data_IF_682476809272
#
_entry.id   IF_682476809272
#
_cell.length_a   1.000
_cell.length_b   1.000
_cell.length_c   1.000
_cell.angle_alpha   90.00
_cell.angle_beta   90.00
_cell.angle_gamma   90.00
#
_symmetry.space_group_name_H-M   'P 1'
#
loop_
_entity.id
_entity.type
_entity.pdbx_description
1 polymer ?
#
# COMPACT_ATOMS: atom_id res chain seq x y z
N UNK A 1 21.78 -24.62 -10.55
CA UNK A 1 21.02 -22.58 -9.38
C UNK A 1 20.75 -23.72 -7.99
N UNK A 2 21.13 -23.20 -7.00
CA UNK A 2 20.31 -23.77 -5.53
C UNK A 2 19.07 -22.83 -5.77
N UNK A 3 18.29 -23.56 -5.03
CA UNK A 3 16.92 -23.28 -4.81
C UNK A 3 17.17 -21.71 -4.38
N UNK A 4 15.94 -20.56 -4.39
CA UNK A 4 15.82 -19.36 -3.40
C UNK A 4 15.44 -19.77 -1.96
N UNK A 5 16.37 -19.48 -1.39
CA UNK A 5 16.04 -19.80 0.23
C UNK A 5 14.35 -18.79 0.89
N UNK A 6 14.06 -19.71 1.72
CA UNK A 6 12.49 -19.22 1.24
C UNK A 6 12.37 -18.05 2.33
N UNK A 7 11.99 -17.07 2.09
CA UNK A 7 11.74 -15.94 3.07
C UNK A 7 11.07 -16.02 4.02
N UNK A 8 11.79 -15.29 5.59
CA UNK A 8 11.46 -15.66 6.55
C UNK A 8 11.03 -13.97 6.85
N UNK A 9 10.00 -13.65 7.78
CA UNK A 9 9.34 -12.40 8.77
C UNK A 9 9.94 -11.90 9.39
N UNK A 10 10.48 -10.79 9.30
CA UNK A 10 10.92 -9.77 10.46
C UNK A 10 10.26 -10.02 12.00
N UNK A 11 10.37 -10.32 13.15
CA UNK A 11 9.82 -10.27 14.09
C UNK A 11 9.60 -8.95 14.59
N UNK A 12 8.63 -9.01 15.56
CA UNK A 12 8.06 -7.51 16.16
C UNK A 12 9.56 -6.14 16.34
N UNK A 13 10.55 -6.89 17.29
CA UNK A 13 11.44 -6.80 17.99
C UNK A 13 12.52 -6.02 17.01
N UNK A 14 12.99 -7.07 15.73
CA UNK A 14 13.46 -6.44 14.45
C UNK A 14 12.83 -5.29 13.93
N UNK A 15 11.75 -5.12 13.80
CA UNK A 15 10.98 -4.40 12.67
C UNK A 15 10.77 -2.88 13.64
N UNK A 16 10.81 -3.04 15.34
CA UNK A 16 10.89 -1.66 15.86
C UNK A 16 12.43 -0.85 15.75
N UNK A 17 13.07 -1.93 16.31
CA UNK A 17 15.02 -1.69 15.93
C UNK A 17 15.26 -1.15 14.73
N UNK A 18 14.52 -1.71 13.45
CA UNK A 18 14.56 -0.95 12.31
C UNK A 18 13.88 0.36 12.19
N UNK A 19 12.46 0.37 12.38
CA UNK A 19 12.14 1.96 12.52
C UNK A 19 12.56 3.16 13.77
N UNK A 20 13.14 2.45 14.51
CA UNK A 20 14.30 3.11 15.63
C UNK A 20 15.43 3.97 15.13
N UNK A 21 16.19 2.85 13.89
CA UNK A 21 17.37 3.15 13.49
C UNK A 21 17.09 4.47 12.35
N UNK A 22 16.58 3.72 11.63
CA UNK A 22 15.63 5.01 10.96
C UNK A 22 15.55 6.27 10.97
N UNK A 23 15.01 6.35 12.22
CA UNK A 23 14.64 7.60 13.08
C UNK A 23 14.15 9.05 11.89
N UNK A 24 13.34 8.38 11.32
CA UNK A 24 12.19 9.15 10.10
C UNK A 24 12.75 9.82 8.42
N UNK A 25 13.95 9.23 8.88
CA UNK A 25 14.83 9.57 7.60
C UNK A 25 14.21 8.29 6.63
N UNK A 26 13.54 7.18 6.60
CA UNK A 26 12.61 6.47 5.60
C UNK A 26 11.73 6.96 6.06
N UNK A 27 10.59 6.52 4.91
CA UNK A 27 9.57 6.43 4.70
C UNK A 27 8.92 4.81 4.87
N UNK A 28 8.14 4.21 5.81
CA UNK A 28 7.73 2.55 5.39
C UNK A 28 6.98 2.83 4.86
N UNK A 29 6.67 2.06 3.94
CA UNK A 29 5.68 1.24 2.27
C UNK A 29 5.03 0.00 2.78
N UNK A 30 4.47 -0.52 1.36
CA UNK A 30 4.66 -2.05 1.20
C UNK A 30 3.34 -2.50 2.13
N UNK A 31 3.78 -3.62 2.20
CA UNK A 31 2.92 -3.89 3.25
C UNK A 31 2.93 -4.10 4.28
N UNK A 32 4.11 -3.32 5.08
CA UNK A 32 4.33 -3.33 6.28
C UNK A 32 3.92 -1.61 6.71
N UNK A 33 3.66 -0.97 5.91
CA UNK A 33 2.88 0.21 6.19
C UNK A 33 1.21 -0.33 6.00
N UNK A 34 1.24 -1.24 5.58
CA UNK A 34 -0.57 -1.77 5.59
C UNK A 34 -0.94 -2.30 6.73
N UNK A 35 0.33 -3.31 6.88
CA UNK A 35 0.23 -4.12 8.59
C UNK A 35 0.09 -2.92 9.96
N UNK A 36 0.95 -1.84 9.59
CA UNK A 36 0.96 -0.56 10.70
C UNK A 36 -0.21 -0.41 10.74
N UNK A 37 -1.16 0.25 9.39
CA UNK A 37 -2.24 0.90 10.00
C UNK A 37 -3.50 -0.30 10.51
N UNK A 38 -3.87 -1.03 10.03
CA UNK A 38 -4.40 -1.90 10.01
C UNK A 38 -4.55 -2.62 11.94
N UNK A 39 -3.28 -2.50 12.96
CA UNK A 39 -2.88 -2.76 13.65
C UNK A 39 -3.83 -1.35 13.97
N UNK A 40 -3.11 -0.13 13.83
CA UNK A 40 -3.22 1.42 14.52
C UNK A 40 -4.98 1.35 14.53
N UNK A 41 -5.42 0.82 13.31
CA UNK A 41 -7.40 0.37 13.40
C UNK A 41 -7.68 -0.40 14.27
N UNK A 42 -7.33 -1.26 14.75
CA UNK A 42 -7.54 -2.60 15.09
C UNK A 42 -8.34 -3.56 14.55
N UNK A 43 -8.13 -3.64 13.03
CA UNK A 43 -8.70 -4.38 11.71
C UNK A 43 -8.58 -5.77 11.79
N UNK A 44 -9.44 -6.83 11.83
CA UNK A 44 -9.50 -8.14 11.77
C UNK A 44 -8.77 -8.36 10.47
N UNK A 45 -7.75 -9.05 10.36
CA UNK A 45 -6.88 -9.38 9.35
C UNK A 45 -7.81 -10.86 8.60
N UNK A 46 -7.71 -10.99 7.24
CA UNK A 46 -8.28 -12.12 6.56
C UNK A 46 -7.69 -13.24 7.12
N UNK A 47 -8.50 -14.21 6.74
CA UNK A 47 -7.70 -15.73 6.88
C UNK A 47 -6.28 -15.51 5.95
N UNK A 48 -5.95 -15.22 4.58
CA UNK A 48 -4.94 -15.50 4.27
C UNK A 48 -3.62 -14.57 4.79
N UNK A 49 -4.21 -13.67 5.00
CA UNK A 49 -3.18 -12.53 6.17
C UNK A 49 -3.18 -12.91 7.22
N UNK A 50 -3.76 -13.82 8.15
CA UNK A 50 -3.59 -14.05 10.14
C UNK A 50 -2.14 -14.66 10.33
N UNK A 51 -1.44 -15.15 9.55
CA UNK A 51 -0.17 -15.72 10.46
C UNK A 51 1.18 -14.63 9.60
N UNK A 52 0.62 -13.60 8.95
CA UNK A 52 1.21 -11.96 9.00
C UNK A 52 0.75 -11.47 7.43
N UNK A 53 0.71 -9.93 7.49
CA UNK A 53 0.02 -9.24 6.38
C UNK A 53 1.05 -8.69 5.77
N UNK A 54 2.81 -9.38 5.79
CA UNK A 54 3.82 -9.07 5.03
C UNK A 54 5.00 -9.94 5.51
N UNK A 55 6.14 -10.41 5.40
CA UNK A 55 6.95 -11.34 5.67
C UNK A 55 8.52 -10.18 5.82
N UNK A 56 8.43 -8.75 4.54
CA UNK A 56 9.64 -8.08 4.53
C UNK A 56 9.10 -6.90 4.86
N UNK A 57 10.04 -5.68 5.40
CA UNK A 57 9.90 -4.24 5.59
C UNK A 57 10.79 -3.45 4.46
N UNK A 58 9.38 -3.14 3.49
CA UNK A 58 9.64 -2.44 2.34
C UNK A 58 9.96 -0.41 2.74
N UNK A 59 10.94 0.05 2.39
CA UNK A 59 11.10 1.40 2.80
C UNK A 59 11.32 2.50 1.36
N UNK A 60 10.92 3.09 1.22
CA UNK A 60 11.42 4.83 0.58
C UNK A 60 12.29 5.29 1.28
N UNK A 61 13.28 5.51 0.49
CA UNK A 61 14.78 6.36 1.18
C UNK A 61 15.99 6.00 0.38
N UNK A 62 16.74 7.26 0.81
CA UNK A 62 17.96 6.87 -0.08
C UNK A 62 18.91 5.89 0.77
N UNK A 63 19.76 5.39 -0.31
CA UNK A 63 20.69 3.96 -0.02
C UNK A 63 22.10 4.52 1.35
N UNK A 64 22.15 5.55 1.27
CA UNK A 64 22.68 6.25 2.89
C UNK A 64 21.90 5.87 3.72
N UNK A 65 20.61 5.90 4.20
CA UNK A 65 20.16 5.68 5.06
C UNK A 65 19.93 4.11 5.27
N UNK A 66 20.21 3.38 4.64
CA UNK A 66 20.07 1.93 3.89
C UNK A 66 21.78 1.43 4.49
N UNK A 67 22.29 2.71 4.14
CA UNK A 67 23.50 1.68 4.67
C UNK A 67 24.33 2.48 6.75
N UNK A 68 23.12 3.34 7.01
CA UNK A 68 23.24 3.49 8.44
C UNK A 68 22.78 2.73 9.05
N UNK A 69 21.63 1.55 8.89
CA UNK A 69 21.03 1.49 9.73
C UNK A 69 21.61 0.07 9.68
N UNK A 70 22.42 -0.46 8.17
CA UNK A 70 23.46 -1.91 8.50
C UNK A 70 24.47 -1.87 9.23
N UNK A 71 24.99 -0.24 9.24
CA UNK A 71 26.28 -0.26 10.28
C UNK A 71 25.30 -0.56 12.18
N UNK A 72 24.36 -0.75 12.20
CA UNK A 72 23.90 -0.56 13.71
C UNK A 72 23.45 -2.68 13.31
N UNK A 73 23.01 -2.79 12.34
CA UNK A 73 22.62 -4.19 12.14
C UNK A 73 23.54 -5.10 11.73
N UNK A 74 24.98 -4.97 11.18
CA UNK A 74 26.16 -5.54 11.12
C UNK A 74 26.30 -6.54 12.23
N UNK A 75 26.86 -6.42 13.36
CA UNK A 75 27.00 -7.05 14.74
C UNK A 75 26.11 -8.44 14.68
N UNK A 76 24.53 -8.13 13.87
CA UNK A 76 23.76 -9.61 14.03
C UNK A 76 23.70 -10.08 12.86
N UNK A 77 24.50 -10.00 12.00
CA UNK A 77 24.64 -10.85 10.44
C UNK A 77 24.10 -10.27 9.43
N UNK A 78 24.08 -8.89 9.36
CA UNK A 78 23.25 -8.73 8.19
C UNK A 78 24.02 -8.22 7.34
N UNK A 79 23.88 -8.57 5.94
CA UNK A 79 24.82 -7.93 4.68
C UNK A 79 24.35 -6.68 4.32
N UNK A 80 24.57 -6.00 3.62
CA UNK A 80 24.28 -4.99 2.72
C UNK A 80 24.65 -5.04 1.45
N UNK A 81 23.55 -4.82 0.50
CA UNK A 81 24.16 -4.89 -0.89
C UNK A 81 22.94 -3.49 -1.09
N UNK A 82 23.68 -2.76 -2.35
CA UNK A 82 23.18 -1.78 -3.34
C UNK A 82 23.53 -1.74 -5.35
N UNK A 83 22.58 -1.97 -5.49
CA UNK A 83 22.77 -2.31 -6.53
C UNK A 83 23.37 -1.04 -7.18
N UNK A 84 24.31 -1.96 -8.72
CA UNK A 84 25.14 -0.39 -9.26
C UNK A 84 24.09 0.21 -10.47
N UNK A 85 24.93 1.09 -11.05
CA UNK A 85 24.12 1.56 -12.19
C UNK A 85 23.35 1.66 -13.40
N UNK A 86 24.48 0.06 -13.93
CA UNK A 86 23.67 -1.13 -14.36
C UNK A 86 22.46 -1.57 -14.19
N UNK A 87 21.96 -1.72 -13.12
CA UNK A 87 20.65 -2.49 -12.40
C UNK A 87 19.74 -2.08 -12.56
N UNK A 88 18.81 -2.79 -13.32
CA UNK A 88 17.17 -1.84 -13.96
C UNK A 88 16.58 -2.21 -12.83
N UNK A 89 16.85 -1.50 -11.76
CA UNK A 89 15.61 -1.88 -10.62
C UNK A 89 15.62 -0.45 -9.43
N UNK A 90 14.44 -0.09 -9.23
CA UNK A 90 13.83 0.78 -8.45
C UNK A 90 14.74 0.59 -7.16
N UNK A 91 15.33 -0.52 -7.04
CA UNK A 91 15.86 -0.55 -5.65
C UNK A 91 16.98 0.04 -5.05
N UNK A 92 17.31 0.95 -4.56
CA UNK A 92 18.24 1.67 -4.07
C UNK A 92 19.16 0.75 -2.71
N UNK A 93 18.13 0.12 -2.11
CA UNK A 93 19.44 -0.91 -1.44
C UNK A 93 18.78 -2.33 -0.75
N UNK A 94 19.56 -2.99 -0.35
CA UNK A 94 18.51 -4.14 0.78
C UNK A 94 19.86 -4.41 1.37
N UNK A 95 18.73 -5.04 2.36
CA UNK A 95 20.12 -5.97 3.64
C UNK A 95 19.60 -7.17 4.01
N UNK A 96 19.97 -7.95 3.99
CA UNK A 96 19.87 -9.70 4.10
C UNK A 96 21.02 -9.96 5.37
N UNK A 97 20.24 -11.34 5.94
CA UNK A 97 20.47 -11.66 7.21
C UNK A 97 19.77 -13.07 6.71
N UNK A 98 20.77 -14.30 6.67
CA UNK A 98 20.44 -15.56 6.12
C UNK A 98 20.22 -16.16 8.08
N UNK A 99 19.40 -17.41 8.41
CA UNK A 99 18.95 -17.96 8.85
C UNK A 99 19.14 -19.27 8.60
N UNK A 100 20.47 -20.06 9.42
CA UNK A 100 21.03 -21.21 8.95
C UNK A 100 19.56 -22.68 9.08
N UNK A 101 19.80 -23.16 8.14
CA UNK A 101 18.96 -24.13 8.23
C UNK A 101 16.65 -23.89 8.11
N UNK A 102 16.63 -22.21 8.11
CA UNK A 102 15.53 -21.87 8.38
C UNK A 102 15.52 -20.87 6.73
N UNK A 103 16.30 -19.54 6.42
CA UNK A 103 15.64 -18.95 5.42
C UNK A 103 16.52 -18.20 5.31
N UNK A 104 15.59 -16.57 4.68
CA UNK A 104 16.58 -15.30 4.71
C UNK A 104 15.62 -14.11 4.97
N UNK A 105 16.09 -13.22 6.15
CA UNK A 105 15.22 -12.11 6.33
C UNK A 105 15.68 -10.76 5.19
N UNK A 106 14.56 -10.16 5.03
CA UNK A 106 15.17 -9.32 3.80
C UNK A 106 14.75 -7.42 4.23
N UNK A 107 15.45 -6.39 4.27
CA UNK A 107 14.95 -5.12 4.40
C UNK A 107 14.93 -4.83 3.00
N UNK A 108 14.17 -4.12 2.66
CA UNK A 108 14.31 -3.42 0.42
C UNK A 108 14.27 -1.90 1.05
N UNK A 109 15.09 -1.38 0.47
CA UNK A 109 15.07 0.22 0.04
C UNK A 109 14.32 0.49 -1.20
N UNK A 110 12.99 1.09 -1.41
CA UNK A 110 13.40 1.50 -2.52
C UNK A 110 13.30 3.11 -3.06
N UNK A 111 13.59 3.63 -4.30
CA UNK A 111 13.65 5.06 -5.18
C UNK A 111 12.45 5.49 -5.36
N UNK A 112 11.24 4.46 -5.79
CA UNK A 112 9.80 5.09 -5.81
C UNK A 112 9.16 3.82 -5.66
N UNK A 113 7.92 4.06 -6.04
CA UNK A 113 6.93 2.65 -6.06
C UNK A 113 5.66 3.14 -6.88
N UNK A 114 5.83 1.81 -7.77
CA UNK A 114 4.71 1.55 -8.50
C UNK A 114 3.35 2.57 -8.60
N UNK A 115 3.70 3.36 -9.39
CA UNK A 115 2.63 3.93 -9.76
C UNK A 115 2.00 5.55 -9.13
N UNK A 116 3.27 5.92 -8.15
CA UNK A 116 3.30 6.62 -7.11
C UNK A 116 4.23 7.58 -7.51
N UNK A 117 4.26 8.40 -7.61
CA UNK A 117 5.31 9.87 -7.66
C UNK A 117 5.96 9.90 -6.06
N UNK A 118 7.18 9.98 -6.25
CA UNK A 118 8.31 9.67 -4.76
C UNK A 118 7.36 11.14 -3.82
N UNK A 119 8.11 12.28 -4.71
CA UNK A 119 8.38 13.78 -4.04
C UNK A 119 6.40 13.94 -3.08
N UNK A 120 5.85 13.47 -3.70
CA UNK A 120 3.75 13.50 -3.47
C UNK A 120 3.90 12.25 -1.84
N UNK A 121 4.17 11.41 -2.06
CA UNK A 121 4.37 10.37 -1.12
C UNK A 121 5.01 10.88 0.26
N UNK A 122 5.99 11.01 0.22
CA UNK A 122 6.94 11.54 1.01
C UNK A 122 6.45 13.25 1.48
N UNK A 123 5.91 13.80 1.12
CA UNK A 123 4.97 15.20 1.52
C UNK A 123 3.84 14.87 2.60
N UNK A 124 3.28 14.08 1.57
CA UNK A 124 1.68 13.46 2.28
C UNK A 124 2.29 12.24 3.65
N UNK A 125 3.42 11.81 3.50
CA UNK A 125 4.32 11.03 4.70
C UNK A 125 3.52 11.08 6.23
N UNK A 126 2.26 10.18 7.18
CA UNK A 126 2.02 10.36 8.26
C UNK A 126 2.93 10.06 9.42
N UNK A 127 3.20 11.43 9.93
CA UNK A 127 4.43 11.66 10.95
C UNK A 127 3.85 10.87 12.40
N UNK A 128 4.40 9.86 12.90
CA UNK A 128 4.49 9.52 14.16
C UNK A 128 5.56 9.79 14.86
N UNK A 129 5.01 11.02 16.20
CA UNK A 129 5.92 10.79 17.38
C UNK A 129 5.49 9.81 18.12
N UNK A 130 6.65 8.95 18.82
CA UNK A 130 6.09 8.49 19.95
C UNK A 130 6.92 9.04 21.31
N UNK A 131 6.53 8.07 22.67
CA UNK A 131 6.49 9.16 23.28
C UNK A 131 8.00 9.18 24.26
N UNK A 132 8.67 8.35 23.36
CA UNK A 132 10.53 8.42 23.86
C UNK A 132 10.92 9.38 22.97
N UNK A 133 10.23 10.64 22.00
CA UNK A 133 10.40 11.33 20.99
C UNK A 133 11.26 11.10 19.75
N UNK A 134 10.85 9.64 19.48
CA UNK A 134 11.38 8.84 17.93
C UNK A 134 10.17 9.37 17.09
N UNK A 135 10.52 9.56 15.84
CA UNK A 135 9.54 9.90 14.91
C UNK A 135 9.65 8.43 13.68
N UNK A 136 8.37 8.06 13.68
CA UNK A 136 8.46 6.92 12.47
C UNK A 136 7.06 7.67 11.43
N UNK A 137 7.79 7.82 9.71
CA UNK A 137 7.13 8.05 8.73
C UNK A 137 6.74 6.61 8.03
N UNK A 138 5.37 7.04 7.69
CA UNK A 138 4.35 6.26 7.09
C UNK A 138 3.74 6.68 5.78
N UNK A 139 3.57 5.30 5.23
CA UNK A 139 3.13 5.95 3.83
C UNK A 139 1.23 6.31 4.22
N UNK A 140 0.80 7.28 3.50
CA UNK A 140 -0.55 7.28 4.04
C UNK A 140 -1.76 6.63 3.76
N UNK A 141 -2.64 6.64 4.37
CA UNK A 141 -3.51 4.92 4.14
C UNK A 141 -4.08 5.40 2.66
N UNK A 142 -4.06 6.57 2.28
CA UNK A 142 -4.73 6.39 0.35
C UNK A 142 -3.81 6.39 -0.49
N UNK A 143 -2.52 6.44 -0.16
CA UNK A 143 -1.29 6.34 -0.99
C UNK A 143 -1.27 4.88 -0.71
N UNK A 144 -1.22 4.01 0.89
CA UNK A 144 -1.28 2.62 0.36
C UNK A 144 -2.35 1.73 -0.32
N UNK A 145 -3.51 2.32 -0.01
CA UNK A 145 -4.57 1.53 -1.39
C UNK A 145 -4.35 1.84 -2.56
N UNK A 146 -3.69 2.90 -2.66
CA UNK A 146 -2.84 3.75 -4.39
C UNK A 146 -2.54 2.39 -4.76
N UNK A 147 -1.29 2.29 -4.15
CA UNK A 147 0.15 1.45 -4.10
C UNK A 147 -0.91 0.01 -4.40
N UNK A 148 -1.32 -0.84 -3.85
CA UNK A 148 -2.02 -1.63 -3.58
C UNK A 148 -2.87 -2.26 -4.94
N UNK A 149 -3.38 -1.42 -5.40
CA UNK A 149 -4.36 -1.13 -6.74
C UNK A 149 -3.48 -1.64 -7.66
N UNK A 150 -2.91 -0.35 -8.07
CA UNK A 150 -1.42 -0.05 -8.65
C UNK A 150 -1.01 -1.86 -8.68
N UNK A 151 -0.40 -2.25 -8.09
CA UNK A 151 0.41 -3.32 -7.75
C UNK A 151 -0.77 -4.37 -8.64
N UNK A 152 -2.13 -4.69 -8.26
CA UNK A 152 -2.83 -5.93 -8.87
C UNK A 152 -2.90 -5.51 -10.25
N UNK A 153 -3.31 -3.65 -10.32
CA UNK A 153 -3.19 -3.81 -12.24
C UNK A 153 -2.13 -3.88 -12.69
N UNK A 154 -0.69 -3.43 -12.57
CA UNK A 154 0.27 -3.47 -13.37
C UNK A 154 0.87 -4.92 -13.12
N UNK A 155 1.11 -6.17 -11.64
CA UNK A 155 2.40 -6.47 -11.66
C UNK A 155 1.32 -8.27 -11.16
N UNK A 156 1.59 -9.04 -12.65
CA UNK A 156 1.01 -10.25 -12.56
C UNK A 156 1.19 -10.70 -10.91
N UNK A 157 3.07 -10.52 -10.74
CA UNK A 157 3.43 -11.43 -9.55
C UNK A 157 2.54 -11.05 -8.04
N UNK A 158 1.86 -10.12 -8.01
CA UNK A 158 0.70 -9.60 -7.38
C UNK A 158 -0.35 -9.35 -6.83
N UNK A 159 -0.70 -10.57 -8.55
CA UNK A 159 -2.23 -10.95 -8.46
C UNK A 159 -2.68 -11.98 -7.54
N UNK A 160 -1.73 -13.06 -6.78
CA UNK A 160 -2.20 -14.01 -5.89
C UNK A 160 -3.01 -13.54 -4.74
N UNK A 161 -3.47 -14.83 -4.36
CA UNK A 161 -4.74 -14.54 -2.97
C UNK A 161 -4.52 -13.57 -1.67
N UNK A 162 -2.99 -13.40 -1.58
CA UNK A 162 -2.36 -12.76 -0.69
C UNK A 162 -2.94 -10.95 -1.07
N UNK A 163 -2.27 -10.96 -2.06
CA UNK A 163 -2.05 -9.36 -2.63
C UNK A 163 -3.62 -9.13 -3.39
N UNK A 164 -4.51 -9.75 -3.52
CA UNK A 164 -6.27 -9.34 -3.40
C UNK A 164 -6.52 -9.06 -2.01
N UNK A 165 -6.24 -9.83 -1.11
CA UNK A 165 -7.05 -9.79 0.22
C UNK A 165 -5.91 -8.62 0.75
N UNK A 166 -4.58 -7.81 0.86
CA UNK A 166 -4.14 -6.96 1.09
C UNK A 166 -4.77 -5.81 0.37
N UNK A 167 -5.25 -5.76 -0.93
CA UNK A 167 -6.28 -4.41 -1.48
C UNK A 167 -7.52 -4.56 -0.91
N UNK A 168 -8.22 -5.95 -0.36
CA UNK A 168 -9.65 -5.65 0.59
C UNK A 168 -8.76 -4.60 1.89
N UNK A 169 -7.48 -5.58 2.52
CA UNK A 169 -7.75 -4.71 3.64
C UNK A 169 -7.18 -3.00 4.13
N UNK A 170 -6.55 -2.71 2.59
CA UNK A 170 -6.33 -1.18 2.13
C UNK A 170 -8.13 -0.80 1.70
N UNK A 171 -9.01 -1.21 1.72
CA UNK A 171 -9.88 -0.62 1.43
C UNK A 171 -10.82 -0.08 3.14
N UNK A 172 -10.35 -1.44 3.60
CA UNK A 172 -10.79 -1.44 5.17
C UNK A 172 -10.27 -0.39 5.89
N UNK A 173 -8.29 0.12 5.92
CA UNK A 173 -7.81 0.67 6.09
C UNK A 173 -8.01 2.12 6.21
N UNK A 174 -8.62 2.37 4.82
CA UNK A 174 -9.20 3.92 4.20
C UNK A 174 -10.59 4.29 4.60
N UNK A 175 -11.25 3.00 5.04
CA UNK A 175 -12.83 3.53 5.65
C UNK A 175 -12.50 3.75 6.68
N UNK A 176 -11.67 3.55 7.91
CA UNK A 176 -11.49 3.93 8.82
C UNK A 176 -10.95 5.06 9.10
N UNK A 177 -9.81 5.61 8.25
CA UNK A 177 -9.30 6.87 8.15
C UNK A 177 -10.59 7.72 7.89
N UNK A 178 -11.15 7.74 6.98
CA UNK A 178 -12.20 8.67 6.76
C UNK A 178 -13.10 8.30 7.77
N UNK A 179 -13.58 7.55 8.35
CA UNK A 179 -14.32 7.82 9.77
C UNK A 179 -13.49 8.46 11.30
N UNK A 180 -12.35 8.71 11.01
CA UNK A 180 -11.66 9.11 12.11
C UNK A 180 -11.69 10.64 11.19
N UNK A 181 -11.32 11.26 10.12
CA UNK A 181 -11.35 12.29 9.50
C UNK A 181 -13.51 13.00 9.74
N UNK A 182 -14.11 12.17 9.64
CA UNK A 182 -14.89 12.49 10.45
C UNK A 182 -15.65 13.28 11.68
N UNK A 183 -14.66 12.21 12.27
CA UNK A 183 -14.48 12.90 14.03
C UNK A 183 -13.64 13.98 14.44
N UNK A 184 -12.69 14.13 13.65
CA UNK A 184 -11.51 14.60 14.34
C UNK A 184 -11.11 15.86 13.31
N UNK A 185 -11.97 15.73 12.28
CA UNK A 185 -10.82 16.46 11.10
C UNK A 185 -11.98 18.01 10.23
N UNK A 186 -11.33 18.86 10.23
CA UNK A 186 -11.83 20.07 9.34
C UNK A 186 -12.55 19.29 7.98
N UNK A 187 -13.83 19.63 7.93
CA UNK A 187 -14.65 19.08 6.71
C UNK A 187 -13.89 19.14 5.57
N UNK A 188 -12.96 20.24 5.02
CA UNK A 188 -12.04 20.17 3.97
C UNK A 188 -11.28 18.83 3.43
N UNK A 189 -10.50 18.06 4.64
CA UNK A 189 -9.54 17.31 4.56
C UNK A 189 -10.49 15.91 4.28
N UNK A 190 -12.10 15.60 5.16
CA UNK A 190 -12.42 14.73 4.89
C UNK A 190 -13.34 14.70 3.06
N UNK A 191 -13.28 15.38 2.64
CA UNK A 191 -13.92 15.93 1.30
C UNK A 191 -12.91 15.92 0.51
N UNK A 192 -11.35 16.00 0.43
CA UNK A 192 -9.98 15.93 -0.16
C UNK A 192 -9.86 14.46 -0.13
N UNK A 193 -10.25 14.02 0.95
CA UNK A 193 -9.65 12.07 1.40
C UNK A 193 -10.70 11.47 0.17
N UNK A 194 -12.21 11.81 0.43
CA UNK A 194 -13.42 11.11 -0.81
C UNK A 194 -13.41 11.68 -2.05
N UNK A 195 -12.73 12.83 -2.15
CA UNK A 195 -12.63 12.91 -3.79
C UNK A 195 -11.43 12.29 -4.75
N UNK A 196 -10.33 11.88 -3.21
CA UNK A 196 -9.12 10.68 -3.68
C UNK A 196 -9.80 9.31 -4.06
N UNK A 197 -10.53 9.31 -3.05
CA UNK A 197 -11.17 8.33 -3.28
C UNK A 197 -12.12 8.03 -4.90
N UNK A 198 -13.26 8.87 -4.72
CA UNK A 198 -13.78 8.68 -6.15
C UNK A 198 -13.07 8.95 -7.51
N UNK A 199 -11.83 9.55 -7.59
CA UNK A 199 -10.67 9.67 -8.72
C UNK A 199 -10.25 8.31 -8.84
N UNK A 200 -9.53 7.54 -7.57
CA UNK A 200 -9.01 5.79 -7.91
C UNK A 200 -10.61 4.94 -8.70
N UNK A 201 -11.36 5.16 -7.62
CA UNK A 201 -12.76 4.23 -8.49
C UNK A 201 -12.96 4.65 -10.05
N UNK A 202 -12.71 5.72 -10.78
CA UNK A 202 -12.66 6.59 -11.72
C UNK A 202 -11.76 6.04 -12.71
N UNK A 203 -10.89 5.55 -12.08
CA UNK A 203 -9.39 5.30 -12.74
C UNK A 203 -9.27 4.12 -14.10
N UNK A 204 -9.28 4.58 -15.34
CA UNK A 204 -9.34 3.81 -16.18
C UNK A 204 -8.69 2.32 -15.86
N UNK A 205 -7.23 2.83 -15.50
CA UNK A 205 -5.91 1.66 -15.25
C UNK A 205 -6.22 0.76 -14.12
N UNK A 206 -7.36 1.39 -13.21
CA UNK A 206 -7.80 0.58 -11.89
C UNK A 206 -9.42 -0.42 -12.23
N UNK A 207 -10.11 -0.37 -13.79
CA UNK A 207 -10.89 -0.75 -14.42
C UNK A 207 -11.20 -2.75 -13.77
N UNK A 208 -9.53 -3.21 -14.82
CA UNK A 208 -9.85 -4.85 -14.20
C UNK A 208 -9.54 -4.95 -12.84
N UNK A 209 -9.04 -4.14 -11.88
CA UNK A 209 -8.71 -4.54 -10.51
C UNK A 209 -10.66 -4.85 -9.90
N UNK A 210 -11.24 -3.56 -10.03
CA UNK A 210 -12.71 -3.74 -9.62
C UNK A 210 -13.00 -5.04 -10.06
N UNK A 211 -13.32 -5.18 -11.94
CA UNK A 211 -13.94 -6.42 -12.33
C UNK A 211 -13.33 -7.80 -11.96
N UNK A 212 -12.27 -7.89 -11.67
CA UNK A 212 -11.44 -8.92 -11.72
C UNK A 212 -10.75 -9.20 -10.43
N UNK A 213 -11.40 -8.37 -9.58
CA UNK A 213 -11.17 -8.84 -8.07
C UNK A 213 -12.10 -8.39 -7.15
N UNK A 214 -13.26 -7.47 -7.51
CA UNK A 214 -14.46 -7.83 -6.22
C UNK A 214 -14.23 -6.46 -5.78
N UNK A 215 -13.43 -5.32 -6.15
CA UNK A 215 -12.76 -4.05 -4.57
C UNK A 215 -13.19 -2.86 -5.05
N UNK A 216 -14.67 -3.13 -4.61
CA UNK A 216 -15.58 -1.83 -4.13
C UNK A 216 -15.01 -0.54 -3.43
N UNK A 217 -14.23 0.25 -3.87
CA UNK A 217 -13.63 1.33 -3.62
C UNK A 217 -14.36 2.56 -2.68
N UNK A 218 -15.23 2.43 -3.65
CA UNK A 218 -16.56 3.39 -2.70
C UNK A 218 -16.97 2.98 -1.93
N UNK A 219 -17.36 1.81 -1.54
CA UNK A 219 -17.51 0.90 -0.02
C UNK A 219 -16.91 1.85 0.94
N UNK A 220 -15.79 2.26 0.86
CA UNK A 220 -14.94 2.45 1.82
C UNK A 220 -15.24 3.90 2.44
N UNK A 221 -16.55 4.82 1.43
CA UNK A 221 -17.14 6.18 2.15
C UNK A 221 -18.02 5.91 2.53
N UNK A 222 -17.85 6.46 4.05
CA UNK A 222 -19.35 6.37 4.89
C UNK A 222 -19.94 7.56 4.69
N UNK A 223 -20.76 7.54 3.48
CA UNK A 223 -21.10 8.74 3.18
C UNK A 223 -22.71 9.44 3.32
N UNK A 224 -23.02 8.31 4.07
CA UNK A 224 -24.44 8.72 5.20
C UNK A 224 -24.14 9.89 6.50
N UNK A 225 -22.92 9.28 6.75
CA UNK A 225 -22.40 10.18 8.12
C UNK A 225 -21.53 11.43 7.88
N UNK A 226 -21.76 11.68 6.65
CA UNK A 226 -21.15 13.07 6.34
C UNK A 226 -21.48 13.94 6.78
N UNK A 227 -21.61 14.83 7.10
CA UNK A 227 -22.30 16.55 7.98
C UNK A 227 -22.70 17.12 6.60
N UNK A 228 -22.76 17.12 5.62
CA UNK A 228 -23.21 18.20 4.65
C UNK A 228 -24.26 17.13 3.83
N UNK A 229 -25.55 18.31 3.95
CA UNK A 229 -26.83 17.52 3.05
C UNK A 229 -26.46 18.21 1.54
N UNK A 230 -25.57 18.80 0.96
CA UNK A 230 -25.57 18.95 0.04
C UNK A 230 -24.65 17.78 -0.78
N UNK A 231 -23.61 17.20 -0.05
CA UNK A 231 -22.97 16.22 -0.14
C UNK A 231 -23.74 15.00 -0.23
N UNK A 232 -24.54 14.57 0.65
CA UNK A 232 -25.51 13.72 0.60
C UNK A 232 -26.32 12.96 -0.20
N UNK A 233 -26.86 13.98 -0.59
CA UNK A 233 -28.55 14.48 -1.73
C UNK A 233 -27.92 14.70 -3.06
N UNK A 234 -26.81 15.26 -3.55
CA UNK A 234 -26.44 15.72 -4.84
C UNK A 234 -25.15 14.96 -5.03
N UNK A 235 -23.83 15.58 -4.43
CA UNK A 235 -22.49 15.10 -4.87
C UNK A 235 -22.05 14.02 -4.70
N UNK A 236 -22.67 12.69 -3.28
CA UNK A 236 -22.47 10.98 -3.41
C UNK A 236 -23.01 10.76 -4.78
N UNK A 237 -24.50 10.95 -4.59
CA UNK A 237 -25.17 10.29 -6.25
C UNK A 237 -25.03 10.90 -7.23
N UNK A 238 -24.04 11.43 -7.48
CA UNK A 238 -23.36 12.26 -8.88
C UNK A 238 -22.12 11.39 -8.92
N UNK A 239 -21.16 11.17 -7.96
CA UNK A 239 -20.23 10.28 -8.18
C UNK A 239 -20.38 9.00 -8.11
N UNK A 240 -21.40 8.39 -7.73
CA UNK A 240 -22.04 7.09 -7.56
C UNK A 240 -22.39 6.57 -9.20
N UNK A 241 -23.13 7.88 -9.30
CA UNK A 241 -23.70 7.83 -11.39
C UNK A 241 -22.52 7.47 -12.22
N UNK A 242 -21.57 8.44 -11.95
CA UNK A 242 -20.36 8.65 -12.75
C UNK A 242 -19.57 7.10 -12.75
N UNK A 243 -19.32 7.22 -11.84
CA UNK A 243 -18.45 5.22 -11.70
C UNK A 243 -19.05 4.27 -12.10
N UNK A 244 -20.69 4.13 -11.73
CA UNK A 244 -21.83 3.57 -12.41
C UNK A 244 -21.72 3.34 -13.71
N UNK A 245 -21.85 4.26 -14.61
CA UNK A 245 -21.94 4.53 -16.05
C UNK A 245 -20.61 4.20 -16.43
N UNK A 246 -19.31 4.62 -16.06
CA UNK A 246 -18.07 4.09 -16.53
C UNK A 246 -17.48 2.11 -16.36
N UNK A 247 -18.28 2.07 -15.28
CA UNK A 247 -18.20 0.13 -14.98
C UNK A 247 -19.14 0.12 -16.12
N UNK A 248 -20.34 0.39 -16.24
CA UNK A 248 -21.37 -0.32 -17.57
C UNK A 248 -20.83 -0.12 -19.00
N UNK A 249 -19.93 0.93 -19.38
CA UNK A 249 -19.16 1.28 -20.65
C UNK A 249 -18.08 0.35 -20.55
N UNK A 250 -17.05 -0.07 -19.74
CA UNK A 250 -16.08 -0.99 -19.12
C UNK A 250 -16.68 -2.58 -19.59
N UNK A 251 -17.70 -3.06 -19.06
CA UNK A 251 -18.44 -4.19 -19.12
C UNK A 251 -19.31 -3.88 -20.56
N UNK A 252 -19.31 -3.09 -21.04
CA UNK A 252 -20.16 -3.31 -23.20
C UNK A 252 -18.82 -3.36 -23.91
N UNK A 253 -17.51 -2.87 -23.23
CA UNK A 253 -16.53 -2.68 -24.02
C UNK A 253 -15.94 -4.40 -23.98
N UNK A 254 -15.92 -5.21 -22.84
CA UNK A 254 -15.27 -6.51 -22.34
C UNK A 254 -15.99 -7.22 -23.67
N UNK A 255 -17.43 -7.17 -23.33
CA UNK A 255 -18.30 -7.97 -23.78
C UNK A 255 -18.36 -8.36 -25.67
N UNK A 256 -18.09 -7.07 -26.32
CA UNK A 256 -17.59 -6.70 -27.62
C UNK A 256 -16.48 -7.26 -27.94
N UNK A 257 -15.65 -7.32 -27.54
CA UNK A 257 -14.00 -7.73 -27.52
C UNK A 257 -14.28 -9.42 -27.41
N UNK A 258 -15.04 -10.39 -26.57
CA UNK A 258 -15.37 -11.48 -26.70
C UNK A 258 -16.13 -12.34 -27.32
N UNK A 259 -16.87 -11.53 -28.00
CA UNK A 259 -17.74 -12.40 -28.98
C UNK A 259 -16.33 -12.29 -30.67
N UNK A 260 -16.32 -13.56 -30.73
CA UNK A 260 -15.66 -14.24 -31.93
C UNK A 260 -16.45 -13.79 -32.96
N UNK A 261 -14.85 -13.02 -33.81
CA UNK A 261 -15.83 -11.85 -35.10
C UNK A 261 -15.82 -14.09 -36.23
N UNK A 262 -16.86 -13.81 -36.23
CA UNK A 262 -17.30 -14.81 -36.93
C UNK A 262 -16.98 -14.43 -38.13
N UNK A 263 -15.96 -14.29 -39.16
CA UNK A 263 -15.61 -14.43 -40.39
C UNK A 263 -15.84 -15.33 -41.18
N UNK A 264 -16.95 -15.11 -41.75
CA UNK A 264 -17.30 -15.71 -43.49
C UNK A 264 -16.72 -15.80 -44.38
#
# INVERSE_FOLDING_TARGET
MPEPLPEIALTEEEIDQILRSCDGRALLVGGQALAFWAQHYQLRLPGVLSANVTSDADFVGAAQVARDLWRSLKPMGWRYWQPSADDATSQTAKLTKRIEGQGIKQIDFLGSIVGLKTEGIQQRATVLNLADGMRIRVLHPLDVLESRLKNLAELPSKRAPQGIAQAHLAIDVVRCFLEQLLREGPPRRLFNAIDRVARMAQEKSLESVFYGYGLDLLAAVPADRVPSEEFRTRRWPQILTLVTDQRRAHAQRRARRAKPTSKS
#
